data_IF_343139238569
#
_entry.id   IF_343139238569
#
_cell.length_a   1.000
_cell.length_b   1.000
_cell.length_c   1.000
_cell.angle_alpha   90.00
_cell.angle_beta   90.00
_cell.angle_gamma   90.00
#
_symmetry.space_group_name_H-M   'P 1'
#
loop_
_entity.id
_entity.type
_entity.pdbx_description
1 polymer ?
#
# COMPACT_ATOMS: atom_id res chain seq x y z
N UNK A 1 -25.33 23.02 40.48
CA UNK A 1 -26.32 24.32 39.95
C UNK A 1 -25.76 24.04 38.51
N UNK A 2 -26.73 24.34 37.80
CA UNK A 2 -27.18 24.60 36.70
C UNK A 2 -26.43 26.14 35.69
N UNK A 3 -26.13 26.20 34.66
CA UNK A 3 -26.27 27.25 33.54
C UNK A 3 -25.68 26.55 31.91
N UNK A 4 -26.40 26.39 31.40
CA UNK A 4 -27.51 27.21 30.37
C UNK A 4 -26.78 27.38 29.12
N UNK A 5 -27.11 26.65 28.55
CA UNK A 5 -27.00 27.24 26.92
C UNK A 5 -27.54 28.65 26.15
N UNK A 6 -26.95 29.15 25.24
CA UNK A 6 -28.38 29.69 24.58
C UNK A 6 -28.29 29.06 23.00
N UNK A 7 -29.56 29.59 23.31
CA UNK A 7 -30.18 29.28 21.97
C UNK A 7 -30.19 30.45 21.09
N UNK A 8 -29.82 30.33 19.69
CA UNK A 8 -29.69 31.08 18.38
C UNK A 8 -31.66 30.52 18.01
N UNK A 9 -32.37 32.03 17.37
CA UNK A 9 -33.56 32.09 17.00
C UNK A 9 -33.13 32.02 15.01
N UNK A 10 -34.46 30.73 15.07
CA UNK A 10 -34.67 30.69 13.84
C UNK A 10 -35.43 32.24 13.19
N UNK A 11 -34.53 32.05 11.83
CA UNK A 11 -35.80 32.83 10.81
C UNK A 11 -36.35 31.95 9.74
N UNK A 12 -37.74 32.18 9.89
CA UNK A 12 -38.91 31.97 9.00
C UNK A 12 -38.71 32.56 7.74
N UNK A 13 -38.56 31.75 6.71
CA UNK A 13 -38.91 32.58 5.18
C UNK A 13 -39.86 31.94 4.93
N UNK A 14 -41.15 31.78 4.94
CA UNK A 14 -42.54 31.58 4.48
C UNK A 14 -42.33 32.64 3.05
N UNK A 15 -42.28 31.21 1.71
CA UNK A 15 -42.50 32.27 0.24
C UNK A 15 -43.23 31.22 -0.72
N UNK A 16 -44.18 31.03 -0.93
CA UNK A 16 -44.70 31.06 -2.19
C UNK A 16 -44.96 29.76 -2.48
N UNK A 17 -46.14 29.10 -2.65
CA UNK A 17 -46.82 28.67 -3.49
C UNK A 17 -46.97 28.61 -4.64
N UNK A 18 -46.20 27.58 -5.72
CA UNK A 18 -46.12 27.64 -6.86
C UNK A 18 -46.29 26.95 -7.50
N UNK A 19 -47.83 26.11 -7.80
CA UNK A 19 -47.93 25.22 -8.98
C UNK A 19 -47.20 25.08 -9.89
N UNK A 20 -46.42 24.79 -10.41
CA UNK A 20 -45.71 23.94 -11.09
C UNK A 20 -46.27 22.49 -11.82
N UNK A 21 -46.75 22.51 -12.76
CA UNK A 21 -46.80 21.44 -13.46
C UNK A 21 -45.77 20.86 -14.34
N UNK A 22 -45.10 20.08 -12.97
CA UNK A 22 -43.69 19.64 -13.88
C UNK A 22 -44.35 18.04 -14.54
N UNK A 23 -44.42 18.14 -15.67
CA UNK A 23 -45.03 17.19 -16.91
C UNK A 23 -43.94 16.04 -16.84
N UNK A 24 -44.26 14.56 -16.45
CA UNK A 24 -43.26 13.90 -16.29
C UNK A 24 -43.20 13.41 -17.55
N UNK A 25 -42.07 14.11 -18.43
CA UNK A 25 -41.15 13.33 -19.79
C UNK A 25 -40.87 12.03 -19.36
N UNK A 26 -41.77 10.91 -19.27
CA UNK A 26 -41.16 9.72 -19.16
C UNK A 26 -40.30 9.36 -20.46
N UNK A 27 -39.19 10.05 -20.92
CA UNK A 27 -38.21 9.91 -21.92
C UNK A 27 -37.89 8.53 -22.01
N UNK A 28 -38.57 7.83 -22.71
CA UNK A 28 -38.04 6.61 -23.57
C UNK A 28 -37.02 6.79 -24.25
N UNK A 29 -35.87 6.17 -23.97
CA UNK A 29 -34.63 6.24 -24.65
C UNK A 29 -35.17 5.23 -25.31
N UNK A 30 -35.85 5.37 -26.80
CA UNK A 30 -35.30 4.70 -27.74
C UNK A 30 -34.04 4.71 -27.52
N UNK A 31 -33.57 3.84 -27.91
CA UNK A 31 -31.99 3.46 -28.49
C UNK A 31 -32.54 2.86 -30.21
N UNK A 32 -32.45 4.20 -30.54
CA UNK A 32 -31.88 4.10 -32.10
C UNK A 32 -30.70 3.60 -32.39
N UNK A 33 -30.68 2.07 -32.78
CA UNK A 33 -29.31 1.26 -33.53
C UNK A 33 -29.27 2.22 -34.57
N UNK A 34 -27.61 2.85 -34.96
CA UNK A 34 -27.17 3.50 -36.03
C UNK A 34 -27.02 2.26 -37.41
N UNK A 35 -28.56 2.29 -37.87
CA UNK A 35 -28.55 2.44 -39.32
C UNK A 35 -27.28 2.79 -40.54
N UNK A 36 -26.37 2.14 -40.43
CA UNK A 36 -24.94 2.57 -41.21
C UNK A 36 -25.47 1.71 -42.50
N UNK A 37 -26.57 3.26 -43.46
CA UNK A 37 -26.67 3.08 -44.95
C UNK A 37 -26.18 3.50 -45.66
N UNK A 38 -24.71 2.57 -46.10
CA UNK A 38 -23.93 2.79 -46.96
C UNK A 38 -24.84 2.57 -48.77
N UNK A 39 -24.96 3.90 -49.27
CA UNK A 39 -25.53 4.33 -50.92
C UNK A 39 -24.20 3.67 -51.88
N UNK A 40 -23.99 2.70 -52.00
CA UNK A 40 -23.86 2.26 -53.80
C UNK A 40 -24.03 2.69 -54.83
N UNK A 41 -23.87 3.76 -55.24
CA UNK A 41 -24.34 3.69 -56.70
C UNK A 41 -23.48 3.09 -58.29
N UNK A 42 -23.82 1.88 -58.15
CA UNK A 42 -22.59 1.19 -58.96
C UNK A 42 -23.76 -0.39 -59.48
N UNK A 43 -24.58 0.10 -60.48
CA UNK A 43 -24.67 -0.57 -61.70
C UNK A 43 -24.61 -1.68 -62.19
N UNK A 44 -24.39 -2.83 -61.80
CA UNK A 44 -24.20 -4.17 -62.55
C UNK A 44 -25.27 -5.14 -61.67
N UNK A 45 -25.72 -6.12 -62.73
CA UNK A 45 -26.25 -7.47 -62.81
C UNK A 45 -27.08 -8.24 -61.25
N UNK A 46 -28.26 -8.61 -61.60
CA UNK A 46 -29.35 -8.99 -60.70
C UNK A 46 -28.53 -10.36 -60.25
N UNK A 47 -27.67 -9.85 -59.13
CA UNK A 47 -27.48 -10.99 -57.90
C UNK A 47 -28.80 -11.82 -57.49
N UNK A 48 -29.27 -12.45 -57.34
CA UNK A 48 -30.60 -13.56 -56.46
C UNK A 48 -30.59 -12.80 -55.34
N UNK A 49 -31.89 -12.16 -54.46
CA UNK A 49 -31.98 -11.85 -53.21
C UNK A 49 -31.70 -12.64 -52.42
N UNK A 50 -30.27 -12.31 -51.80
CA UNK A 50 -29.22 -13.02 -50.86
C UNK A 50 -30.83 -12.41 -49.24
N UNK A 51 -31.17 -14.01 -48.95
CA UNK A 51 -31.39 -13.42 -47.31
C UNK A 51 -30.73 -12.31 -46.29
N UNK A 52 -31.51 -11.16 -45.81
CA UNK A 52 -30.74 -10.58 -45.13
C UNK A 52 -30.72 -11.28 -43.79
N UNK A 53 -29.67 -11.15 -42.73
CA UNK A 53 -29.28 -11.75 -41.77
C UNK A 53 -29.01 -10.65 -40.97
N UNK A 54 -29.48 -10.35 -39.94
CA UNK A 54 -29.40 -9.37 -38.77
C UNK A 54 -28.04 -9.65 -38.16
N UNK A 55 -26.81 -9.25 -38.07
CA UNK A 55 -25.90 -9.09 -37.26
C UNK A 55 -26.44 -9.22 -35.78
N UNK A 56 -25.85 -10.23 -35.28
CA UNK A 56 -26.37 -10.44 -33.43
C UNK A 56 -25.16 -10.08 -32.66
N UNK A 57 -25.08 -8.63 -32.73
CA UNK A 57 -23.64 -8.28 -31.50
C UNK A 57 -23.80 -8.91 -30.54
N UNK A 58 -22.87 -10.37 -30.40
CA UNK A 58 -23.08 -10.94 -28.96
C UNK A 58 -21.48 -10.49 -27.96
N UNK A 59 -21.63 -10.01 -26.94
CA UNK A 59 -20.20 -10.10 -25.99
C UNK A 59 -19.73 -11.26 -25.26
N UNK A 60 -18.78 -11.90 -25.91
CA UNK A 60 -17.91 -13.08 -26.11
C UNK A 60 -17.40 -13.02 -24.96
N UNK A 61 -17.08 -13.73 -23.42
CA UNK A 61 -16.28 -13.81 -22.60
C UNK A 61 -15.32 -15.01 -22.82
N UNK A 62 -13.85 -14.26 -23.17
CA UNK A 62 -13.36 -15.12 -22.81
C UNK A 62 -12.20 -15.69 -22.22
N UNK A 63 -12.16 -17.19 -21.40
CA UNK A 63 -11.82 -17.39 -20.40
C UNK A 63 -10.65 -18.43 -20.71
N UNK A 64 -9.38 -17.42 -19.69
CA UNK A 64 -7.86 -18.08 -20.10
C UNK A 64 -7.78 -18.64 -18.43
N UNK A 65 -7.23 -19.98 -18.99
CA UNK A 65 -6.93 -20.85 -17.35
C UNK A 65 -5.27 -21.27 -17.27
N UNK A 66 -5.16 -20.88 -16.68
CA UNK A 66 -3.73 -21.00 -16.08
C UNK A 66 -3.32 -21.11 -14.93
N UNK A 67 -1.99 -22.21 -14.35
CA UNK A 67 -1.50 -22.37 -13.76
C UNK A 67 -1.10 -21.07 -12.51
N UNK A 68 -1.15 -21.02 -11.57
CA UNK A 68 -0.14 -19.64 -10.85
C UNK A 68 0.18 -20.16 -9.54
N UNK A 69 1.34 -19.51 -9.31
CA UNK A 69 1.62 -19.69 -8.04
C UNK A 69 2.08 -18.39 -6.79
N UNK A 70 1.42 -18.86 -5.78
CA UNK A 70 1.19 -17.54 -4.79
C UNK A 70 2.45 -17.09 -3.86
N UNK A 71 2.95 -16.11 -4.41
CA UNK A 71 4.03 -15.59 -3.60
C UNK A 71 3.52 -14.44 -2.65
N UNK A 72 4.44 -14.07 -1.78
CA UNK A 72 4.32 -13.17 -0.76
C UNK A 72 4.40 -11.54 -1.94
N UNK A 73 4.40 -10.61 -1.31
CA UNK A 73 4.35 -9.07 -1.93
C UNK A 73 5.86 -8.98 -1.73
N UNK A 74 6.11 -9.50 -0.39
CA UNK A 74 7.71 -8.91 -0.75
C UNK A 74 8.60 -9.93 0.70
N UNK A 75 9.87 -9.89 1.00
CA UNK A 75 10.23 -10.34 2.53
C UNK A 75 11.33 -9.82 2.55
N UNK A 76 10.36 -9.35 4.27
CA UNK A 76 11.30 -8.47 4.99
C UNK A 76 12.39 -9.51 6.00
N UNK A 77 13.60 -9.33 5.61
CA UNK A 77 14.57 -8.97 6.77
C UNK A 77 14.72 -8.68 7.96
N UNK A 78 14.71 -9.20 8.89
CA UNK A 78 14.77 -8.42 10.47
C UNK A 78 15.71 -8.67 11.04
N UNK A 79 16.36 -7.36 11.43
CA UNK A 79 18.02 -7.13 11.78
C UNK A 79 17.50 -5.66 12.86
N UNK A 80 18.29 -5.67 14.06
CA UNK A 80 18.29 -5.39 15.31
C UNK A 80 19.06 -4.02 14.90
N UNK A 81 19.03 -2.87 15.48
CA UNK A 81 19.29 -1.14 14.48
C UNK A 81 20.15 -1.08 15.76
N UNK A 82 20.52 -2.11 16.88
CA UNK A 82 21.80 -2.21 17.81
C UNK A 82 22.06 -3.29 18.26
N UNK A 83 23.58 -3.49 18.79
CA UNK A 83 24.19 -4.10 18.76
C UNK A 83 23.78 -5.11 20.71
N UNK A 84 23.88 -6.29 20.27
CA UNK A 84 24.33 -6.74 22.04
C UNK A 84 23.86 -8.27 22.36
N UNK A 85 23.83 -8.64 23.48
CA UNK A 85 23.61 -9.81 23.53
C UNK A 85 21.61 -10.56 23.98
N UNK A 86 21.13 -11.41 23.48
CA UNK A 86 19.72 -11.44 23.18
C UNK A 86 19.21 -11.86 24.75
N UNK A 87 18.46 -11.37 25.28
CA UNK A 87 17.98 -11.23 26.40
C UNK A 87 17.06 -12.36 26.55
N UNK A 88 15.69 -12.18 25.44
CA UNK A 88 14.51 -12.71 25.36
C UNK A 88 14.40 -12.87 23.86
N UNK A 89 14.15 -14.38 23.31
CA UNK A 89 12.75 -14.09 21.87
C UNK A 89 11.84 -14.77 22.15
N UNK A 90 10.45 -14.18 21.63
CA UNK A 90 9.24 -14.07 21.72
C UNK A 90 8.45 -15.29 21.98
N UNK A 91 8.18 -16.32 22.09
CA UNK A 91 7.64 -17.39 21.60
C UNK A 91 6.94 -17.78 20.17
N UNK A 92 6.54 -16.84 19.89
CA UNK A 92 5.75 -15.95 18.47
C UNK A 92 6.46 -16.04 17.32
N UNK A 93 7.81 -15.73 17.58
CA UNK A 93 9.24 -15.63 16.54
C UNK A 93 9.71 -17.02 16.26
N UNK A 94 8.61 -18.11 16.10
CA UNK A 94 9.15 -19.92 15.21
C UNK A 94 8.77 -19.03 13.94
N UNK A 95 9.52 -20.48 13.12
CA UNK A 95 8.96 -20.83 11.89
C UNK A 95 7.32 -20.79 11.64
N UNK A 96 6.65 -20.55 10.86
CA UNK A 96 5.55 -20.55 10.44
C UNK A 96 4.35 -19.65 11.33
N UNK A 97 4.79 -19.18 12.66
CA UNK A 97 3.68 -18.50 13.28
C UNK A 97 3.38 -17.13 12.76
N UNK A 98 2.33 -16.49 13.31
CA UNK A 98 1.68 -15.08 12.63
C UNK A 98 1.75 -14.49 13.81
N UNK A 99 2.23 -13.10 13.49
CA UNK A 99 2.82 -12.17 14.69
C UNK A 99 2.42 -10.63 14.01
N UNK A 100 1.63 -10.28 15.12
CA UNK A 100 0.80 -8.78 14.79
C UNK A 100 1.84 -7.59 15.20
N UNK A 101 1.33 -6.47 14.23
CA UNK A 101 2.27 -5.46 14.44
C UNK A 101 2.57 -4.79 15.70
N UNK A 102 3.79 -4.70 15.79
CA UNK A 102 4.00 -3.97 17.33
C UNK A 102 4.12 -4.97 18.39
N UNK A 103 3.88 -6.62 18.13
CA UNK A 103 4.18 -7.61 19.23
C UNK A 103 6.11 -7.82 18.96
N UNK A 104 6.66 -7.51 19.93
CA UNK A 104 7.97 -7.72 20.75
C UNK A 104 8.53 -9.01 20.00
N UNK A 105 9.27 -9.86 19.78
CA UNK A 105 10.24 -10.41 18.55
C UNK A 105 11.04 -11.04 19.28
N UNK A 106 12.17 -9.85 19.71
CA UNK A 106 13.54 -9.96 20.32
C UNK A 106 13.80 -9.13 21.23
N UNK A 107 14.27 -9.48 22.55
CA UNK A 107 14.62 -8.19 23.44
C UNK A 107 15.75 -8.44 23.62
N UNK A 108 17.06 -7.18 23.30
CA UNK A 108 18.47 -7.36 23.75
C UNK A 108 18.67 -7.09 25.40
N UNK A 109 19.63 -7.48 26.29
CA UNK A 109 20.21 -6.73 27.42
C UNK A 109 20.17 -5.29 27.46
N UNK A 110 19.79 -4.39 28.18
CA UNK A 110 19.32 -3.11 28.34
C UNK A 110 19.86 -2.43 29.04
N UNK A 111 20.57 -3.13 29.66
CA UNK A 111 21.64 -2.60 30.62
C UNK A 111 23.02 -1.64 30.43
N UNK A 112 23.39 -1.77 29.34
CA UNK A 112 24.48 -1.13 29.09
C UNK A 112 23.53 0.55 28.48
N UNK A 113 22.59 0.15 27.36
CA UNK A 113 21.70 1.36 27.27
C UNK A 113 21.29 2.26 28.23
N UNK A 114 20.51 1.41 29.32
CA UNK A 114 20.12 2.19 30.65
C UNK A 114 20.87 3.52 30.89
N UNK A 115 22.25 2.21 31.19
CA UNK A 115 23.53 3.29 31.38
C UNK A 115 23.85 4.66 30.85
N UNK A 116 24.31 3.98 29.44
CA UNK A 116 24.13 5.61 27.89
C UNK A 116 23.25 6.57 28.74
N UNK A 117 21.86 6.17 28.82
CA UNK A 117 20.79 7.07 28.73
C UNK A 117 20.78 7.68 30.49
N UNK A 118 21.26 7.32 31.32
CA UNK A 118 21.69 7.84 32.17
C UNK A 118 22.74 9.32 32.45
N UNK A 119 23.73 8.48 31.76
CA UNK A 119 24.44 9.25 31.23
C UNK A 119 24.58 11.35 30.86
N UNK A 120 23.66 10.43 29.28
CA UNK A 120 23.21 11.91 28.79
C UNK A 120 22.05 12.60 29.31
N UNK A 121 21.21 11.79 30.34
CA UNK A 121 20.57 12.65 31.12
C UNK A 121 21.34 13.66 32.12
N UNK A 122 22.56 13.41 32.91
CA UNK A 122 23.18 13.96 34.14
C UNK A 122 24.13 15.08 33.43
N UNK A 123 24.41 14.70 31.69
CA UNK A 123 25.27 15.61 31.01
C UNK A 123 23.89 16.91 30.79
N UNK A 124 22.57 16.46 30.43
CA UNK A 124 21.79 17.56 30.17
C UNK A 124 21.19 18.41 31.08
N UNK A 125 21.11 17.89 32.75
CA UNK A 125 21.01 18.47 33.53
C UNK A 125 22.13 19.19 33.88
N UNK A 126 23.51 19.25 33.69
CA UNK A 126 24.91 19.83 33.69
C UNK A 126 24.97 20.97 32.85
N UNK A 127 24.14 20.60 31.93
CA UNK A 127 23.88 21.83 30.48
C UNK A 127 22.75 22.95 31.10
N UNK A 128 22.26 22.68 31.77
CA UNK A 128 20.72 23.41 32.38
C UNK A 128 21.06 23.98 33.43
N UNK A 129 22.23 23.73 34.42
CA UNK A 129 22.87 24.18 35.11
C UNK A 129 23.67 25.68 34.13
N UNK A 130 24.50 24.82 33.83
CA UNK A 130 25.23 25.95 33.25
C UNK A 130 24.52 27.48 32.30
N UNK A 131 23.31 27.34 31.52
CA UNK A 131 22.40 27.55 31.05
C UNK A 131 21.78 28.70 32.24
N UNK A 132 21.31 28.45 33.14
CA UNK A 132 20.73 29.18 34.77
C UNK A 132 21.88 29.86 35.07
N UNK A 133 23.13 29.69 34.82
CA UNK A 133 23.86 30.42 35.75
C UNK A 133 24.43 31.17 35.12
N UNK A 134 24.75 31.25 33.64
CA UNK A 134 25.31 31.67 32.34
C UNK A 134 24.04 33.11 32.43
N UNK A 135 22.62 32.59 32.54
CA UNK A 135 21.80 33.47 32.81
C UNK A 135 21.59 34.58 33.96
N UNK A 136 22.10 33.89 34.86
CA UNK A 136 22.31 35.08 36.33
C UNK A 136 23.32 35.50 36.29
N UNK A 137 24.33 35.62 35.29
CA UNK A 137 25.61 36.13 35.17
C UNK A 137 25.54 37.25 34.12
N UNK A 138 24.57 37.17 32.89
CA UNK A 138 24.26 38.11 32.52
C UNK A 138 23.42 39.35 32.62
N UNK A 139 22.25 38.69 33.95
CA UNK A 139 21.23 39.54 34.51
C UNK A 139 22.24 40.38 35.18
N UNK A 140 23.10 39.63 36.52
CA UNK A 140 24.42 40.71 37.39
C UNK A 140 24.99 41.99 35.87
N UNK A 141 25.26 41.24 35.02
CA UNK A 141 26.05 42.05 33.90
C UNK A 141 25.53 43.12 33.52
N UNK A 142 24.57 42.85 32.71
CA UNK A 142 23.42 44.12 32.50
C UNK A 142 23.23 45.28 33.88
N UNK A 143 22.79 44.45 34.91
CA UNK A 143 22.54 45.88 36.21
C UNK A 143 23.78 46.29 36.59
N UNK A 144 24.96 45.87 36.65
CA UNK A 144 26.27 46.92 36.33
C UNK A 144 26.62 48.02 35.17
N UNK A 145 26.07 47.18 34.06
CA UNK A 145 26.43 48.01 32.97
C UNK A 145 25.41 49.30 33.49
N UNK A 146 23.86 49.12 33.76
CA UNK A 146 22.87 50.10 34.00
C UNK A 146 23.37 50.93 35.08
N UNK A 147 24.33 50.31 36.05
CA UNK A 147 24.53 51.09 37.22
C UNK A 147 25.59 52.25 36.89
N UNK A 148 26.23 52.26 36.20
CA UNK A 148 27.57 52.80 35.62
C UNK A 148 27.55 53.59 34.37
N UNK A 149 26.49 53.16 33.06
CA UNK A 149 26.98 54.13 32.12
C UNK A 149 25.70 55.04 31.81
N UNK A 150 26.46 56.30 32.23
CA UNK A 150 25.71 57.75 31.51
C UNK A 150 26.20 57.70 30.61
N UNK A 151 25.49 57.44 29.32
CA UNK A 151 25.56 58.14 28.26
C UNK A 151 26.35 57.92 27.00
N UNK A 152 26.87 56.22 26.83
CA UNK A 152 27.59 56.08 25.78
C UNK A 152 26.43 54.57 25.09
N UNK A 153 25.74 55.10 23.85
CA UNK A 153 24.68 54.22 23.41
C UNK A 153 24.90 53.07 22.51
N UNK A 154 26.53 52.50 22.90
CA UNK A 154 26.42 51.00 21.63
C UNK A 154 27.17 50.00 22.80
N UNK A 155 26.46 49.41 23.46
CA UNK A 155 26.55 48.22 24.42
C UNK A 155 27.28 47.39 23.88
N UNK A 156 28.78 46.84 24.13
CA UNK A 156 29.07 45.61 22.86
C UNK A 156 28.51 44.75 23.56
N UNK A 157 28.08 43.30 22.23
CA UNK A 157 27.39 42.54 22.35
C UNK A 157 28.28 41.51 23.32
N UNK A 158 29.49 41.84 23.45
CA UNK A 158 30.37 41.01 24.72
C UNK A 158 30.13 41.33 25.83
N UNK A 159 29.84 42.71 26.48
CA UNK A 159 29.34 43.13 28.02
C UNK A 159 27.81 42.25 27.91
N UNK A 160 27.34 42.52 27.29
CA UNK A 160 25.87 41.70 27.49
C UNK A 160 26.10 40.23 27.52
N UNK A 161 26.93 39.67 27.22
CA UNK A 161 27.54 38.38 27.56
C UNK A 161 26.95 37.79 26.14
N UNK A 162 26.30 37.61 24.61
CA UNK A 162 25.89 37.39 23.94
C UNK A 162 26.45 35.83 23.28
N UNK A 163 27.13 36.30 22.74
CA UNK A 163 28.63 34.87 22.89
C UNK A 163 28.69 33.78 23.44
N UNK A 164 28.52 34.12 25.00
CA UNK A 164 28.15 32.95 25.86
C UNK A 164 27.46 32.66 26.09
N UNK A 165 26.03 33.06 26.10
CA UNK A 165 24.62 32.71 26.10
C UNK A 165 24.30 31.85 24.77
N UNK A 166 25.23 31.91 23.59
CA UNK A 166 24.65 30.92 22.53
C UNK A 166 25.61 30.07 22.46
N UNK A 167 26.89 30.16 22.98
CA UNK A 167 27.58 28.89 23.38
C UNK A 167 26.92 27.97 24.44
N UNK A 168 26.18 28.41 25.47
CA UNK A 168 26.11 27.38 26.84
C UNK A 168 24.27 26.81 26.21
N UNK A 169 23.73 27.43 24.93
CA UNK A 169 22.47 27.10 24.61
C UNK A 169 22.58 26.49 23.37
N UNK A 170 23.84 26.17 22.31
CA UNK A 170 23.98 25.28 21.99
C UNK A 170 24.66 24.01 22.26
N UNK A 171 25.53 23.87 23.56
CA UNK A 171 25.68 22.67 24.45
C UNK A 171 24.48 21.90 25.03
N UNK A 172 23.56 23.22 25.27
CA UNK A 172 22.16 22.46 26.03
C UNK A 172 21.27 21.73 24.52
N UNK A 173 21.37 22.16 23.51
CA UNK A 173 20.86 21.19 22.81
C UNK A 173 21.34 20.57 22.01
N UNK A 174 22.70 20.51 22.15
CA UNK A 174 23.97 19.07 22.09
C UNK A 174 22.91 18.04 23.17
N UNK A 175 23.15 18.28 24.48
CA UNK A 175 22.89 17.23 25.49
C UNK A 175 21.31 17.04 25.35
N UNK A 176 20.31 17.53 24.91
CA UNK A 176 18.95 17.37 24.96
C UNK A 176 19.16 16.48 23.39
N UNK A 177 20.09 16.11 22.44
CA UNK A 177 20.23 15.83 21.17
C UNK A 177 20.92 14.41 21.59
N UNK A 178 22.29 13.93 22.96
CA UNK A 178 22.34 13.38 22.95
C UNK A 178 21.19 11.65 24.09
N UNK A 179 20.33 12.69 24.80
CA UNK A 179 19.22 12.02 25.44
C UNK A 179 18.45 11.39 24.66
N UNK A 180 18.35 12.31 23.49
CA UNK A 180 17.09 11.47 22.53
C UNK A 180 17.65 10.57 21.55
N UNK A 181 18.89 10.65 21.65
CA UNK A 181 19.67 9.59 21.02
C UNK A 181 20.30 7.89 21.98
N UNK A 182 19.84 8.52 22.94
CA UNK A 182 19.96 7.32 24.07
C UNK A 182 18.87 6.65 24.16
N UNK A 183 18.05 7.13 24.31
CA UNK A 183 16.36 7.29 24.29
C UNK A 183 15.92 6.03 23.41
N UNK A 184 16.47 6.76 21.92
CA UNK A 184 16.24 5.82 20.49
C UNK A 184 16.70 4.69 20.60
N UNK A 185 18.01 4.55 20.91
CA UNK A 185 18.82 3.06 21.08
C UNK A 185 18.43 2.42 22.38
N UNK A 186 18.15 2.88 23.29
CA UNK A 186 17.19 1.55 24.25
C UNK A 186 16.02 1.36 24.05
N UNK A 187 15.04 2.36 22.65
CA UNK A 187 13.86 1.56 22.67
C UNK A 187 14.12 0.53 21.40
N UNK A 188 15.34 0.84 20.37
CA UNK A 188 15.75 0.13 19.61
C UNK A 188 16.51 -1.28 20.24
N UNK A 189 16.30 -1.86 21.21
CA UNK A 189 16.95 -3.07 22.01
C UNK A 189 16.21 -4.30 22.06
N UNK A 190 14.66 -3.31 21.32
CA UNK A 190 13.26 -4.46 21.42
C UNK A 190 13.26 -4.39 20.19
N UNK A 191 13.20 -5.27 19.36
CA UNK A 191 13.06 -5.79 17.70
C UNK A 191 11.29 -6.16 17.74
N UNK A 192 10.28 -5.24 17.17
CA UNK A 192 9.05 -5.10 16.57
C UNK A 192 8.43 -5.55 15.25
N UNK A 193 7.95 -6.96 15.38
CA UNK A 193 7.24 -6.64 14.15
C UNK A 193 6.87 -5.54 13.26
N UNK A 194 7.42 -5.10 12.05
CA UNK A 194 6.67 -4.14 11.70
C UNK A 194 5.40 -3.93 10.97
N UNK A 195 5.06 -4.81 10.66
CA UNK A 195 3.39 -5.34 10.34
C UNK A 195 2.79 -7.17 10.63
N UNK A 196 1.51 -6.56 10.37
CA UNK A 196 0.89 -7.93 10.81
C UNK A 196 1.36 -9.11 9.57
N UNK A 197 2.51 -9.88 10.74
CA UNK A 197 3.39 -10.81 9.49
C UNK A 197 3.15 -12.70 9.61
N UNK A 198 3.76 -13.55 9.21
CA UNK A 198 4.44 -14.66 9.18
C UNK A 198 5.56 -15.20 9.20
N UNK A 199 6.14 -15.36 9.87
CA UNK A 199 7.57 -16.22 10.35
C UNK A 199 8.05 -16.95 9.30
N UNK A 200 9.20 -16.69 8.52
CA UNK A 200 9.43 -17.43 7.71
C UNK A 200 10.78 -18.02 8.41
N UNK A 201 11.83 -17.19 8.80
CA UNK A 201 13.35 -17.78 9.04
C UNK A 201 13.22 -17.39 10.70
N UNK A 202 13.60 -17.95 11.54
CA UNK A 202 13.91 -17.05 12.81
C UNK A 202 15.52 -17.78 12.92
N UNK A 203 16.83 -17.21 12.91
CA UNK A 203 18.34 -17.46 13.13
C UNK A 203 18.78 -17.55 14.19
N UNK A 204 17.99 -16.50 15.40
CA UNK A 204 18.22 -16.42 16.49
C UNK A 204 17.98 -17.47 17.78
N UNK A 205 18.69 -17.37 18.63
CA UNK A 205 17.79 -17.47 20.27
C UNK A 205 18.28 -16.94 21.42
N UNK A 206 17.82 -16.79 22.77
CA UNK A 206 18.11 -16.39 23.81
C UNK A 206 19.88 -16.60 24.25
N UNK A 207 20.69 -15.68 24.18
CA UNK A 207 21.74 -15.71 25.03
C UNK A 207 22.47 -15.48 23.85
N UNK A 208 22.24 -15.46 22.50
CA UNK A 208 23.00 -15.13 20.97
C UNK A 208 23.63 -13.66 21.40
N UNK A 209 24.73 -13.41 20.60
CA UNK A 209 25.08 -11.96 20.61
C UNK A 209 24.49 -11.81 19.34
N UNK A 210 24.34 -10.52 18.50
CA UNK A 210 23.81 -10.10 17.38
C UNK A 210 24.56 -8.73 17.33
N UNK A 211 24.56 -8.27 16.00
CA UNK A 211 25.12 -7.01 15.60
C UNK A 211 24.46 -6.53 14.38
N UNK A 212 24.30 -4.94 15.03
CA UNK A 212 23.24 -3.98 14.59
C UNK A 212 23.45 -4.40 12.99
N UNK A 213 22.51 -4.42 12.19
CA UNK A 213 22.68 -4.14 11.15
C UNK A 213 22.50 -6.08 10.44
N UNK A 214 22.46 -7.06 11.45
CA UNK A 214 22.86 -8.82 11.20
C UNK A 214 21.36 -9.02 10.87
N UNK A 215 21.01 -9.73 9.87
CA UNK A 215 20.01 -10.30 9.84
C UNK A 215 19.28 -11.32 10.72
N UNK A 216 18.57 -11.46 11.56
CA UNK A 216 17.73 -12.44 13.07
C UNK A 216 16.76 -13.33 12.50
N UNK A 217 15.66 -13.01 11.10
CA UNK A 217 14.80 -13.45 10.52
C UNK A 217 14.22 -13.06 9.37
N UNK A 218 13.54 -13.65 8.79
CA UNK A 218 12.47 -13.07 7.89
C UNK A 218 11.12 -13.38 7.70
N UNK A 219 10.54 -12.41 7.27
CA UNK A 219 8.98 -12.52 7.59
C UNK A 219 7.81 -11.83 5.90
N UNK A 220 7.08 -12.08 6.30
CA UNK A 220 6.11 -11.82 4.99
C UNK A 220 5.10 -11.73 5.40
N UNK A 221 4.61 -10.13 4.55
CA UNK A 221 2.97 -9.64 4.94
C UNK A 221 2.03 -11.19 4.88
N UNK A 222 1.14 -10.79 5.78
CA UNK A 222 0.03 -12.43 6.32
C UNK A 222 -0.77 -11.83 4.55
N UNK A 223 -1.45 -10.77 4.55
CA UNK A 223 -2.88 -10.25 4.02
C UNK A 223 -2.31 -9.61 2.51
N UNK A 224 -0.80 -9.62 2.39
CA UNK A 224 -0.75 -9.21 1.03
C UNK A 224 -0.02 -10.38 0.28
N UNK A 225 -0.91 -10.99 -0.46
CA UNK A 225 -0.32 -12.24 -1.57
C UNK A 225 -0.43 -11.86 -3.24
N UNK A 226 0.36 -12.03 -3.32
CA UNK A 226 0.05 -11.56 -5.00
C UNK A 226 0.07 -13.46 -5.61
N UNK A 227 -0.43 -13.36 -6.92
CA UNK A 227 0.16 -14.61 -7.62
C UNK A 227 0.61 -14.36 -9.00
N UNK A 228 1.81 -15.12 -9.13
CA UNK A 228 2.50 -15.09 -10.48
C UNK A 228 1.76 -16.14 -11.62
N UNK A 229 0.73 -15.90 -12.50
CA UNK A 229 0.70 -16.19 -13.74
C UNK A 229 0.84 -16.56 -15.37
N UNK A 230 1.92 -17.11 -15.56
CA UNK A 230 2.36 -17.59 -16.56
C UNK A 230 1.14 -17.72 -17.87
N UNK A 231 1.17 -16.57 -18.84
CA UNK A 231 0.22 -16.85 -19.79
C UNK A 231 0.78 -16.92 -20.94
N UNK A 232 0.59 -17.81 -21.82
CA UNK A 232 1.23 -17.50 -23.55
C UNK A 232 1.05 -16.25 -24.11
N UNK A 233 1.76 -15.96 -24.91
CA UNK A 233 1.97 -14.74 -25.46
C UNK A 233 0.72 -14.42 -26.36
N UNK A 234 0.12 -15.70 -27.35
CA UNK A 234 -1.24 -15.36 -28.17
C UNK A 234 -2.33 -14.85 -27.19
N UNK A 235 -2.34 -15.74 -25.97
CA UNK A 235 -3.88 -15.73 -24.95
C UNK A 235 -3.47 -14.45 -24.29
N UNK A 236 -2.08 -13.60 -24.08
CA UNK A 236 -1.71 -12.13 -23.43
C UNK A 236 -2.50 -11.25 -24.39
N UNK A 237 -2.01 -11.37 -25.57
CA UNK A 237 -2.34 -10.59 -26.70
C UNK A 237 -3.81 -10.06 -27.19
N UNK A 238 -4.86 -10.94 -26.61
CA UNK A 238 -6.61 -10.79 -25.96
C UNK A 238 -6.71 -10.53 -25.08
N UNK A 239 -5.81 -9.88 -24.36
CA UNK A 239 -6.50 -9.23 -22.62
C UNK A 239 -6.70 -7.59 -22.89
N UNK A 240 -7.58 -7.21 -22.23
CA UNK A 240 -7.64 -6.07 -22.41
C UNK A 240 -6.86 -5.07 -21.97
N UNK A 241 -6.67 -3.60 -21.99
CA UNK A 241 -6.06 -2.97 -22.07
C UNK A 241 -6.19 -1.48 -21.68
N UNK A 242 -5.84 -0.75 -20.49
CA UNK A 242 -6.67 0.28 -20.79
C UNK A 242 -5.80 1.69 -21.33
N UNK A 243 -6.21 2.89 -21.30
CA UNK A 243 -5.60 3.70 -22.20
C UNK A 243 -4.23 3.77 -21.79
N UNK A 244 -3.94 3.05 -21.07
CA UNK A 244 -2.48 3.46 -20.16
C UNK A 244 -1.57 2.33 -20.63
N UNK A 245 -2.05 1.29 -20.81
CA UNK A 245 -1.61 -0.05 -21.87
C UNK A 245 -1.67 -0.94 -20.64
N UNK A 246 -2.29 -0.84 -19.15
CA UNK A 246 -2.07 -1.84 -18.27
C UNK A 246 -3.20 -3.09 -18.64
N UNK A 247 -2.89 -3.81 -18.04
CA UNK A 247 -4.19 -5.23 -17.89
C UNK A 247 -4.85 -5.14 -16.75
N UNK A 248 -5.98 -4.64 -16.32
CA UNK A 248 -6.62 -4.65 -15.34
C UNK A 248 -8.13 -5.24 -15.50
N UNK A 249 -7.80 -6.51 -14.86
CA UNK A 249 -8.84 -7.70 -14.88
C UNK A 249 -9.06 -8.74 -13.88
N UNK A 250 -10.10 -8.85 -13.92
CA UNK A 250 -11.11 -9.98 -12.04
C UNK A 250 -10.21 -10.97 -12.90
N UNK A 251 -9.84 -11.75 -11.97
CA UNK A 251 -9.77 -13.15 -12.00
C UNK A 251 -10.35 -14.00 -10.54
N UNK A 252 -10.38 -15.32 -11.14
CA UNK A 252 -10.48 -16.28 -9.71
C UNK A 252 -9.26 -17.02 -9.78
N UNK A 253 -9.38 -17.69 -8.56
CA UNK A 253 -8.43 -18.35 -8.43
C UNK A 253 -8.79 -19.59 -7.34
N UNK A 254 -8.41 -21.09 -8.23
CA UNK A 254 -8.93 -21.50 -7.10
C UNK A 254 -7.72 -23.07 -6.72
N UNK A 255 -8.16 -24.02 -5.96
CA UNK A 255 -7.52 -25.44 -5.88
C UNK A 255 -8.63 -26.34 -5.26
N UNK A 256 -8.11 -27.39 -5.34
CA UNK A 256 -9.17 -28.84 -5.03
C UNK A 256 -8.02 -29.06 -4.63
N UNK A 257 -9.08 -29.50 -3.38
CA UNK A 257 -8.00 -30.26 -2.16
C UNK A 257 -8.10 -31.99 -2.04
N UNK A 258 -7.24 -32.91 -1.49
CA UNK A 258 -7.23 -33.84 -1.87
C UNK A 258 -8.79 -34.70 -1.23
N UNK A 259 -9.42 -33.68 -0.67
CA UNK A 259 -10.72 -34.40 0.02
C UNK A 259 -11.98 -33.74 -0.86
N UNK A 260 -11.81 -33.25 -2.26
CA UNK A 260 -12.61 -32.72 -3.01
C UNK A 260 -13.18 -31.44 -2.86
N UNK A 261 -13.05 -30.71 -1.45
CA UNK A 261 -13.22 -29.40 -1.51
C UNK A 261 -12.72 -28.28 -2.21
N UNK A 262 -13.31 -27.73 -3.00
CA UNK A 262 -12.81 -26.60 -3.56
C UNK A 262 -12.95 -25.22 -2.95
N UNK A 263 -11.57 -24.65 -2.71
CA UNK A 263 -10.63 -23.01 -2.24
C UNK A 263 -10.82 -22.01 -3.35
N UNK A 264 -11.57 -21.52 -3.16
CA UNK A 264 -11.68 -20.06 -3.77
C UNK A 264 -11.07 -18.63 -3.61
N UNK A 265 -10.29 -18.23 -4.03
CA UNK A 265 -10.26 -16.62 -4.02
C UNK A 265 -9.88 -15.66 -5.51
N UNK A 266 -10.77 -14.25 -5.03
CA UNK A 266 -10.87 -12.97 -5.69
C UNK A 266 -9.69 -12.67 -6.10
N UNK A 267 -9.46 -12.13 -7.09
CA UNK A 267 -7.86 -10.97 -7.27
C UNK A 267 -7.92 -10.56 -8.27
N UNK A 268 -7.26 -9.76 -8.72
CA UNK A 268 -7.00 -8.67 -10.09
C UNK A 268 -5.82 -8.71 -10.35
N UNK A 269 -5.48 -8.82 -11.75
CA UNK A 269 -4.56 -8.42 -11.88
C UNK A 269 -3.97 -6.80 -12.25
N UNK A 270 -2.87 -6.76 -11.11
CA UNK A 270 -2.25 -5.52 -11.07
C UNK A 270 -0.97 -4.91 -12.19
N UNK A 271 -0.43 -5.79 -12.52
CA UNK A 271 1.02 -5.61 -13.49
C UNK A 271 1.36 -6.72 -14.45
N UNK A 272 1.83 -6.41 -15.01
CA UNK A 272 2.47 -7.83 -15.90
C UNK A 272 4.24 -7.54 -15.76
N UNK A 273 4.44 -8.68 -15.56
CA UNK A 273 6.13 -8.59 -15.08
C UNK A 273 6.95 -8.07 -16.81
N UNK A 274 7.75 -7.30 -16.31
CA UNK A 274 8.98 -6.70 -17.56
C UNK A 274 9.72 -7.76 -18.15
N UNK A 275 10.27 -9.00 -17.88
CA UNK A 275 10.68 -10.31 -18.50
C UNK A 275 9.50 -11.09 -18.66
N UNK A 276 9.80 -11.39 -20.49
CA UNK A 276 9.37 -12.93 -20.45
C UNK A 276 9.56 -13.62 -19.92
N UNK A 277 9.14 -14.78 -20.09
CA UNK A 277 9.43 -15.95 -19.27
C UNK A 277 10.36 -16.89 -20.73
N UNK A 278 11.66 -17.04 -21.09
CA UNK A 278 12.09 -16.93 -22.10
C UNK A 278 12.30 -18.61 -21.75
N UNK A 279 12.34 -19.40 -21.12
CA UNK A 279 11.68 -21.13 -21.05
C UNK A 279 10.20 -21.46 -21.43
N UNK A 280 9.15 -20.62 -21.48
CA UNK A 280 8.13 -20.99 -21.69
C UNK A 280 7.21 -19.81 -22.59
N UNK A 281 7.82 -18.77 -22.96
CA UNK A 281 7.70 -17.77 -23.94
C UNK A 281 6.38 -17.37 -23.98
N UNK A 282 6.08 -17.41 -22.03
CA UNK A 282 5.16 -16.45 -21.67
C UNK A 282 5.08 -15.19 -21.06
N UNK A 283 4.07 -14.54 -21.16
CA UNK A 283 4.14 -13.12 -20.19
C UNK A 283 3.54 -13.63 -18.51
N UNK A 284 3.67 -12.80 -17.71
CA UNK A 284 4.32 -13.54 -16.39
C UNK A 284 3.26 -12.19 -15.91
N UNK A 285 1.88 -12.51 -15.60
CA UNK A 285 0.73 -11.93 -15.26
C UNK A 285 1.18 -11.47 -13.58
N UNK A 286 0.94 -10.64 -12.88
CA UNK A 286 1.33 -10.39 -11.69
C UNK A 286 -0.11 -10.20 -10.81
N UNK A 287 -0.90 -10.76 -9.78
CA UNK A 287 -2.33 -10.30 -9.70
C UNK A 287 -2.13 -10.33 -8.09
N UNK A 288 -2.50 -9.16 -7.78
CA UNK A 288 -3.72 -9.36 -5.97
C UNK A 288 -4.21 -10.39 -5.61
N UNK A 289 -3.85 -11.08 -4.65
CA UNK A 289 -5.13 -12.38 -3.69
C UNK A 289 -5.86 -11.15 -2.77
N UNK A 290 -7.26 -11.09 -2.82
CA UNK A 290 -8.06 -10.94 -1.70
C UNK A 290 -8.21 -12.03 -0.65
N UNK A 291 -8.25 -11.33 0.68
CA UNK A 291 -8.41 -12.64 1.76
C UNK A 291 -9.91 -12.62 1.14
N UNK A 292 -10.07 -14.21 0.98
CA UNK A 292 -11.57 -14.77 0.91
C UNK A 292 -12.27 -14.97 2.49
N UNK A 293 -13.21 -13.65 2.38
CA UNK A 293 -14.47 -13.41 3.72
C UNK A 293 -14.83 -14.75 3.77
N UNK A 294 -15.46 -15.16 2.97
CA UNK A 294 -16.17 -16.94 2.75
C UNK A 294 -15.77 -17.96 3.77
N UNK A 295 -13.98 -17.60 4.06
CA UNK A 295 -13.40 -18.82 4.57
C UNK A 295 -13.71 -18.40 6.08
N UNK A 296 -14.04 -18.79 7.13
CA UNK A 296 -13.83 -18.02 8.59
C UNK A 296 -12.59 -18.84 9.06
N UNK A 297 -11.98 -19.84 8.54
CA UNK A 297 -10.81 -20.99 8.89
C UNK A 297 -9.63 -20.90 8.27
N UNK A 298 -8.89 -21.35 8.70
CA UNK A 298 -7.17 -21.69 8.52
C UNK A 298 -6.63 -21.48 7.03
N UNK A 299 -7.51 -20.98 6.08
CA UNK A 299 -7.21 -20.77 4.27
C UNK A 299 -7.99 -19.77 3.91
N UNK A 300 -8.11 -18.25 4.82
CA UNK A 300 -8.73 -17.45 4.52
C UNK A 300 -7.60 -16.29 3.66
N UNK A 301 -6.01 -16.77 4.21
CA UNK A 301 -5.35 -15.92 3.21
C UNK A 301 -4.42 -17.32 2.47
N UNK A 302 -4.45 -17.62 0.88
CA UNK A 302 -3.74 -18.58 0.47
C UNK A 302 -2.24 -18.84 0.58
N UNK A 303 -1.64 -20.08 1.17
CA UNK A 303 -0.08 -20.30 1.13
C UNK A 303 1.11 -19.91 0.17
N UNK A 304 1.31 -19.55 0.65
CA UNK A 304 2.87 -18.95 -0.08
C UNK A 304 3.41 -20.27 -0.76
N UNK A 305 3.45 -19.91 -2.04
CA UNK A 305 4.30 -21.33 -2.69
C UNK A 305 2.71 -22.67 -3.41
N UNK A 306 1.60 -22.18 -3.08
CA UNK A 306 0.47 -23.07 -3.48
C UNK A 306 0.59 -22.60 -4.94
N UNK A 307 0.41 -23.94 -5.74
CA UNK A 307 0.00 -23.68 -7.13
C UNK A 307 -1.50 -23.95 -7.04
N UNK A 308 -2.31 -22.78 -7.32
CA UNK A 308 -3.62 -22.56 -7.97
C UNK A 308 -4.09 -22.63 -9.12
N UNK A 309 -5.11 -23.11 -10.11
CA UNK A 309 -5.22 -22.49 -10.85
C UNK A 309 -6.16 -21.49 -10.81
N UNK A 310 -5.90 -20.67 -12.20
CA UNK A 310 -6.46 -19.32 -12.28
C UNK A 310 -7.47 -19.19 -13.39
N UNK A 311 -8.40 -18.74 -13.75
CA UNK A 311 -9.25 -18.44 -14.32
C UNK A 311 -9.73 -17.12 -14.57
N UNK A 312 -8.91 -16.38 -16.02
CA UNK A 312 -9.44 -15.35 -15.94
C UNK A 312 -10.39 -14.64 -16.57
N UNK A 313 -11.79 -14.36 -16.53
CA UNK A 313 -12.55 -14.14 -17.04
C UNK A 313 -12.78 -12.30 -18.20
N UNK A 314 -12.69 -12.52 -19.09
CA UNK A 314 -12.36 -10.86 -19.91
C UNK A 314 -13.26 -10.96 -20.73
N UNK A 315 -14.16 -9.93 -20.98
CA UNK A 315 -15.10 -9.43 -21.76
C UNK A 315 -14.68 -8.65 -23.36
N UNK A 316 -14.47 -9.50 -23.81
CA UNK A 316 -13.90 -8.99 -25.62
C UNK A 316 -14.54 -8.56 -26.43
N UNK A 317 -14.24 -7.30 -26.56
CA UNK A 317 -15.57 -6.14 -27.46
C UNK A 317 -15.72 -6.72 -28.58
N UNK A 318 -17.43 -6.95 -28.20
CA UNK A 318 -18.51 -7.37 -29.39
C UNK A 318 -17.52 -8.08 -30.81
N UNK A 319 -17.85 -9.32 -30.62
CA UNK A 319 -17.95 -10.28 -32.12
C UNK A 319 -19.01 -10.41 -33.09
N UNK A 320 -19.64 -10.06 -33.61
CA UNK A 320 -20.20 -10.43 -34.55
C UNK A 320 -20.68 -11.99 -35.07
N UNK A 321 -21.46 -12.19 -34.51
CA UNK A 321 -21.50 -14.01 -34.74
C UNK A 321 -22.31 -13.71 -36.12
N UNK A 322 -21.42 -14.33 -37.41
CA UNK A 322 -21.47 -14.47 -39.02
C UNK A 322 -21.74 -16.05 -39.37
N UNK A 323 -22.95 -16.57 -40.24
CA UNK A 323 -23.50 -17.72 -39.91
C UNK A 323 -22.01 -18.23 -41.30
N UNK A 324 -21.90 -19.20 -41.00
CA UNK A 324 -21.06 -20.07 -42.43
C UNK A 324 -21.50 -19.95 -44.00
N UNK A 325 -22.61 -19.97 -43.92
CA UNK A 325 -22.94 -19.16 -45.48
C UNK A 325 -23.20 -18.15 -45.77
N UNK A 326 -22.78 -17.11 -45.26
CA UNK A 326 -22.30 -15.93 -45.25
C UNK A 326 -20.58 -15.68 -45.77
N UNK A 327 -20.32 -16.47 -45.53
CA UNK A 327 -18.54 -16.06 -45.50
C UNK A 327 -18.21 -16.70 -47.31
N UNK A 328 -17.44 -15.95 -47.66
CA UNK A 328 -17.11 -16.34 -49.66
C UNK A 328 -15.76 -16.68 -49.45
N UNK A 329 -15.33 -17.63 -49.52
CA UNK A 329 -14.01 -17.91 -50.20
C UNK A 329 -12.63 -18.13 -48.66
N UNK A 330 -13.84 -18.49 -48.07
CA UNK A 330 -13.18 -18.92 -46.20
C UNK A 330 -12.41 -17.37 -45.89
N UNK A 331 -12.65 -16.21 -45.92
CA UNK A 331 -11.92 -15.07 -45.70
C UNK A 331 -12.92 -13.72 -45.98
N UNK A 332 -13.86 -13.76 -46.61
CA UNK A 332 -14.56 -12.60 -46.88
C UNK A 332 -16.20 -12.33 -47.09
N UNK A 333 -17.00 -11.39 -46.40
CA UNK A 333 -18.26 -11.20 -46.00
C UNK A 333 -18.77 -9.86 -46.89
N UNK A 334 -20.04 -9.98 -47.43
CA UNK A 334 -20.63 -9.03 -48.09
C UNK A 334 -21.39 -8.82 -47.15
N UNK A 335 -20.94 -7.05 -46.89
CA UNK A 335 -22.14 -6.53 -46.21
C UNK A 335 -22.72 -5.53 -46.60
N UNK A 336 -23.64 -5.11 -46.52
CA UNK A 336 -25.11 -4.39 -47.58
C UNK A 336 -25.13 -2.82 -46.73
#
# INVERSE_FOLDING_TARGET
LMSEAPQKKGTSWSIGIGLGIVALLIGTAIVTEPSVSFSSSGNRGCAPAGTETPLRLQTNTLSISAPGIVKASYLTMLSPSVSGKVDKVHPLFNVGEIVLKGTPLMELEKFEYRARLANAQAELEQARLDVSTEQAEALKAIKKTYSSVSKSGKESELVLRVPQRRAVNARLNAAEAYVAEAEQALRDTVLEAPYTCQVVECSVGAGARVVAGQPVGKVIPLQERMIRIPVPLEEFSALPRDEQGKVNTALTASCVLNNGKRLQWLGRVTAVDAALDSKSNSAVLIASLEPNASHVSEWQVAPVNMALQVAINVQVPVSAWIPASAVRDGSSIQVK
#
